data_IF_402668000864
#
_entry.id   IF_402668000864
#
_cell.length_a   1.000
_cell.length_b   1.000
_cell.length_c   1.000
_cell.angle_alpha   90.00
_cell.angle_beta   90.00
_cell.angle_gamma   90.00
#
_symmetry.space_group_name_H-M   'P 1'
#
loop_
_entity.id
_entity.type
_entity.pdbx_description
1 polymer ?
#
# COMPACT_ATOMS: atom_id res chain seq x y z
N UNK A 1 6.74 50.04 23.56
CA UNK A 1 5.95 50.64 23.01
C UNK A 1 4.66 50.26 22.61
N UNK A 2 3.31 50.75 23.12
CA UNK A 2 1.92 50.56 22.49
C UNK A 2 1.86 50.11 21.15
N UNK A 3 1.47 49.17 21.13
CA UNK A 3 0.66 49.60 19.85
C UNK A 3 -0.43 49.45 19.92
N UNK A 4 -1.38 50.56 18.67
CA UNK A 4 -2.45 51.44 18.94
C UNK A 4 -3.42 50.27 18.62
N UNK A 5 -4.70 50.02 19.20
CA UNK A 5 -5.32 48.99 19.27
C UNK A 5 -6.39 48.99 17.80
N UNK A 6 -6.60 50.01 17.17
CA UNK A 6 -7.61 50.60 16.04
C UNK A 6 -6.13 51.25 15.17
N UNK A 7 -6.17 50.46 13.94
CA UNK A 7 -5.43 51.36 12.62
C UNK A 7 -6.53 52.03 12.09
N UNK A 8 -6.09 53.53 12.06
CA UNK A 8 -7.91 54.73 11.26
C UNK A 8 -7.29 54.28 9.72
N UNK A 9 -8.58 54.41 8.75
CA UNK A 9 -8.68 54.04 7.90
C UNK A 9 -8.00 55.34 6.93
N UNK A 10 -6.97 55.00 6.08
CA UNK A 10 -6.59 55.87 5.71
C UNK A 10 -7.20 57.63 5.08
N UNK A 11 -6.92 58.66 5.30
CA UNK A 11 -8.46 59.71 5.16
C UNK A 11 -7.86 60.34 3.55
N UNK A 12 -8.97 60.36 2.40
CA UNK A 12 -9.10 60.35 1.44
C UNK A 12 -8.22 61.65 0.22
N UNK A 13 -7.35 62.34 1.46
CA UNK A 13 -6.78 63.54 1.08
C UNK A 13 -5.00 63.29 1.66
N UNK A 14 -4.73 61.90 1.89
CA UNK A 14 -3.66 61.47 2.06
C UNK A 14 -2.64 61.76 0.97
N UNK A 15 -1.67 62.76 0.52
CA UNK A 15 -0.96 62.51 -0.15
C UNK A 15 -0.33 61.04 -0.92
N UNK A 16 -0.41 60.04 -0.13
CA UNK A 16 0.42 58.82 -0.46
C UNK A 16 -0.68 58.26 -0.89
N UNK A 17 -1.94 58.49 -0.77
CA UNK A 17 -2.99 57.96 -1.43
C UNK A 17 -2.74 57.09 -2.93
N UNK A 18 -2.75 56.63 -3.99
CA UNK A 18 -2.42 56.55 -4.81
C UNK A 18 -3.89 56.58 -5.43
N UNK A 19 -3.81 57.89 -6.84
CA UNK A 19 -4.81 58.68 -7.43
C UNK A 19 -5.45 57.46 -7.86
N UNK A 20 -6.88 57.35 -7.91
CA UNK A 20 -7.54 55.97 -8.97
C UNK A 20 -6.84 56.31 -10.16
N UNK A 21 -6.45 54.97 -11.03
CA UNK A 21 -6.31 54.99 -12.01
C UNK A 21 -7.34 55.04 -13.29
N UNK A 22 -7.12 55.85 -14.42
CA UNK A 22 -7.87 56.72 -15.11
C UNK A 22 -8.68 55.23 -16.15
N UNK A 23 -9.59 55.11 -15.61
CA UNK A 23 -9.96 53.86 -17.02
C UNK A 23 -9.50 53.78 -18.38
N UNK A 24 -8.66 55.01 -19.02
CA UNK A 24 -7.95 54.47 -20.23
C UNK A 24 -6.65 55.56 -19.88
N UNK A 25 -5.93 54.63 -20.15
CA UNK A 25 -4.38 54.72 -19.73
C UNK A 25 -3.70 55.91 -20.83
N UNK A 26 -3.46 56.71 -20.76
CA UNK A 26 -2.68 58.06 -21.52
C UNK A 26 -1.89 56.98 -22.41
N UNK A 27 -1.16 57.57 -23.70
CA UNK A 27 -0.48 57.27 -24.46
C UNK A 27 1.02 57.18 -24.07
N UNK A 28 2.13 56.12 -24.92
CA UNK A 28 3.29 56.30 -23.81
C UNK A 28 3.89 57.58 -24.08
N UNK A 29 4.63 58.17 -23.74
CA UNK A 29 5.25 59.65 -23.79
C UNK A 29 6.75 59.58 -24.44
N UNK A 30 6.92 58.12 -24.92
CA UNK A 30 8.21 57.69 -26.05
C UNK A 30 7.89 58.43 -27.05
N UNK A 31 7.26 57.99 -27.91
CA UNK A 31 6.92 58.64 -29.45
C UNK A 31 6.95 59.73 -29.26
N UNK A 32 6.51 60.95 -28.55
CA UNK A 32 6.51 62.31 -28.18
C UNK A 32 8.40 63.50 -27.88
N UNK A 33 8.99 62.17 -27.27
CA UNK A 33 10.56 62.78 -26.99
C UNK A 33 10.86 63.37 -27.88
N UNK A 34 11.68 62.99 -29.16
CA UNK A 34 12.47 63.21 -29.96
C UNK A 34 12.26 64.63 -30.13
N UNK A 35 10.57 64.95 -30.55
CA UNK A 35 10.19 65.98 -31.25
C UNK A 35 10.12 67.34 -30.05
N UNK A 36 9.94 66.90 -29.17
CA UNK A 36 10.23 67.76 -27.52
C UNK A 36 11.58 68.11 -27.66
N UNK A 37 12.09 67.26 -27.56
CA UNK A 37 14.16 66.94 -27.26
C UNK A 37 14.48 68.18 -28.40
N UNK A 38 14.29 67.87 -29.83
CA UNK A 38 14.65 68.78 -30.74
C UNK A 38 13.57 70.21 -31.08
N UNK A 39 12.62 70.33 -30.12
CA UNK A 39 12.18 71.85 -29.94
C UNK A 39 12.63 72.66 -29.23
N UNK A 40 13.79 72.06 -28.84
CA UNK A 40 14.60 72.38 -27.16
C UNK A 40 16.09 73.21 -27.70
N UNK A 41 16.37 72.60 -29.03
CA UNK A 41 17.50 72.88 -29.91
C UNK A 41 17.99 74.07 -29.96
N UNK A 42 16.99 75.14 -30.78
CA UNK A 42 16.99 76.58 -30.84
C UNK A 42 17.55 77.19 -29.58
N UNK A 43 16.89 76.46 -28.25
CA UNK A 43 17.47 77.43 -27.09
C UNK A 43 18.36 76.98 -26.20
N UNK A 44 18.88 75.75 -26.71
CA UNK A 44 19.92 75.27 -26.33
C UNK A 44 21.55 75.26 -26.62
N UNK A 45 21.51 75.80 -28.25
CA UNK A 45 22.07 76.16 -29.47
C UNK A 45 22.38 77.28 -30.02
N UNK A 46 22.26 78.45 -29.65
CA UNK A 46 22.13 79.70 -30.15
C UNK A 46 22.87 79.72 -31.62
N UNK A 47 23.89 78.57 -31.69
CA UNK A 47 24.37 78.83 -33.44
C UNK A 47 23.48 77.93 -34.60
N UNK A 48 22.70 77.58 -33.94
CA UNK A 48 21.23 76.69 -34.81
C UNK A 48 19.93 77.49 -34.99
N UNK A 49 19.85 78.07 -34.24
CA UNK A 49 19.05 79.34 -34.20
C UNK A 49 19.05 80.18 -35.99
N UNK A 50 20.10 79.96 -36.18
CA UNK A 50 20.41 80.93 -37.63
C UNK A 50 20.57 80.07 -38.55
N UNK A 51 20.60 79.21 -38.79
CA UNK A 51 20.23 78.23 -39.75
C UNK A 51 19.45 77.51 -40.95
N UNK A 52 18.00 77.69 -39.62
CA UNK A 52 16.84 77.68 -40.39
C UNK A 52 16.20 78.45 -40.93
N UNK A 53 15.46 77.97 -42.02
CA UNK A 53 14.28 79.18 -43.39
C UNK A 53 13.19 79.52 -42.37
N UNK A 54 12.64 80.60 -42.82
CA UNK A 54 12.22 81.61 -42.17
C UNK A 54 10.40 81.29 -42.19
N UNK A 55 10.21 80.00 -41.86
CA UNK A 55 8.86 79.32 -41.65
C UNK A 55 9.23 78.61 -39.98
N UNK A 56 10.29 78.54 -39.46
CA UNK A 56 10.40 77.67 -37.97
C UNK A 56 9.92 78.74 -36.93
N UNK A 57 8.80 79.32 -36.79
CA UNK A 57 8.34 80.35 -35.20
C UNK A 57 9.33 79.02 -34.43
N UNK A 58 9.82 79.91 -33.74
CA UNK A 58 10.74 79.22 -32.33
C UNK A 58 9.43 79.05 -31.51
N UNK A 59 9.46 77.97 -30.89
CA UNK A 59 7.65 77.37 -29.89
C UNK A 59 8.34 78.07 -28.52
N UNK A 60 7.42 79.12 -28.32
CA UNK A 60 7.52 79.56 -27.03
C UNK A 60 7.68 78.29 -26.13
N UNK A 61 8.89 79.34 -25.25
CA UNK A 61 8.88 78.72 -23.49
C UNK A 61 7.77 77.94 -22.83
N UNK A 62 6.65 78.90 -22.29
CA UNK A 62 5.58 78.35 -22.09
C UNK A 62 4.81 77.06 -22.43
N UNK A 63 4.87 76.95 -23.99
CA UNK A 63 4.29 75.62 -24.48
C UNK A 63 5.42 74.74 -24.27
N UNK A 64 6.21 74.56 -24.33
CA UNK A 64 7.47 73.42 -24.23
C UNK A 64 7.31 72.62 -22.68
N UNK A 65 7.26 74.15 -21.94
CA UNK A 65 7.03 73.91 -19.93
C UNK A 65 5.89 73.17 -20.28
N UNK A 66 4.60 73.13 -20.68
CA UNK A 66 3.40 73.01 -20.75
C UNK A 66 3.61 71.25 -20.73
N UNK A 67 3.63 71.17 -22.53
CA UNK A 67 4.44 69.85 -22.91
C UNK A 67 5.30 68.58 -22.11
N UNK A 68 6.06 68.90 -21.34
CA UNK A 68 7.20 68.70 -20.82
C UNK A 68 5.87 67.99 -19.19
N UNK A 69 5.46 69.15 -18.54
CA UNK A 69 4.57 68.88 -17.41
C UNK A 69 3.72 67.96 -17.70
N UNK A 70 3.08 67.80 -18.86
CA UNK A 70 1.65 66.70 -19.58
C UNK A 70 2.55 65.62 -19.69
N UNK A 71 3.86 65.17 -20.29
CA UNK A 71 4.53 64.09 -20.51
C UNK A 71 4.96 63.46 -19.57
N UNK A 72 5.74 64.28 -17.81
CA UNK A 72 5.62 64.32 -17.21
C UNK A 72 4.85 63.01 -16.23
N UNK A 73 2.98 64.13 -16.00
CA UNK A 73 2.09 63.57 -15.87
C UNK A 73 1.72 62.59 -16.30
N UNK A 74 1.76 62.11 -17.71
CA UNK A 74 1.60 60.57 -18.47
C UNK A 74 2.14 59.72 -17.76
N UNK A 75 3.49 59.84 -18.16
CA UNK A 75 4.72 59.05 -17.11
C UNK A 75 4.40 58.13 -15.91
N UNK A 76 4.43 59.56 -14.77
CA UNK A 76 3.67 59.22 -13.18
C UNK A 76 2.32 58.33 -13.46
N UNK A 77 1.22 58.34 -14.51
CA UNK A 77 0.21 57.36 -14.34
C UNK A 77 0.15 56.37 -14.87
N UNK A 78 0.88 56.36 -15.98
CA UNK A 78 1.82 54.74 -16.39
C UNK A 78 2.64 54.17 -14.95
N UNK A 79 3.29 54.69 -14.71
CA UNK A 79 4.24 54.19 -13.53
C UNK A 79 3.74 53.64 -12.51
N UNK A 80 2.21 54.65 -12.00
CA UNK A 80 1.50 54.05 -10.99
C UNK A 80 0.76 52.92 -11.26
N UNK A 81 0.42 52.52 -12.61
CA UNK A 81 -0.79 51.72 -13.53
C UNK A 81 0.55 50.14 -13.25
N UNK A 82 1.11 50.27 -13.99
CA UNK A 82 2.39 49.47 -13.65
C UNK A 82 2.45 48.96 -12.51
N UNK A 83 2.28 49.45 -11.68
CA UNK A 83 2.83 49.01 -9.87
C UNK A 83 1.68 48.50 -9.33
N UNK A 84 0.02 48.90 -10.00
CA UNK A 84 -0.84 48.44 -9.53
C UNK A 84 -1.11 46.82 -10.30
N UNK A 85 -0.55 46.81 -11.67
CA UNK A 85 -0.68 45.59 -12.16
C UNK A 85 0.28 44.24 -11.52
N UNK A 86 1.19 44.81 -11.54
CA UNK A 86 2.28 44.49 -10.48
C UNK A 86 1.78 43.74 -9.44
N UNK A 87 1.23 44.40 -9.11
CA UNK A 87 0.85 44.07 -7.36
C UNK A 87 -0.46 42.94 -7.35
N UNK A 88 -1.78 43.29 -8.34
CA UNK A 88 -2.29 42.48 -8.43
C UNK A 88 -2.03 41.25 -8.99
N UNK A 89 -1.20 41.21 -9.80
CA UNK A 89 -0.37 40.00 -10.56
C UNK A 89 0.32 38.83 -9.43
N UNK A 90 0.46 39.61 -8.48
CA UNK A 90 1.66 39.12 -7.18
C UNK A 90 0.37 38.26 -6.71
N UNK A 91 -0.50 39.20 -6.33
CA UNK A 91 -1.80 38.75 -5.39
C UNK A 91 -2.47 37.89 -6.04
N UNK A 92 -2.28 37.58 -7.25
CA UNK A 92 -3.39 36.58 -8.07
C UNK A 92 -2.17 35.12 -8.11
N UNK A 93 -0.95 35.02 -8.25
CA UNK A 93 -0.04 34.48 -8.42
C UNK A 93 0.24 33.83 -6.92
N UNK A 94 -0.10 34.27 -5.99
CA UNK A 94 0.07 34.01 -4.56
C UNK A 94 -1.26 33.24 -4.05
N UNK A 95 -2.54 33.63 -4.81
CA UNK A 95 -4.10 32.68 -4.44
C UNK A 95 -3.36 31.71 -5.22
N UNK A 96 -2.92 31.33 -6.40
CA UNK A 96 -2.52 30.26 -6.89
C UNK A 96 -1.47 29.24 -6.80
N UNK A 97 -0.66 30.16 -5.48
CA UNK A 97 0.43 29.18 -4.83
C UNK A 97 -0.33 28.19 -4.01
N UNK A 98 -1.35 29.10 -3.18
CA UNK A 98 -1.82 28.83 -1.79
C UNK A 98 -2.79 27.28 -2.11
N UNK A 99 -3.59 27.16 -3.77
CA UNK A 99 -4.45 26.57 -3.99
C UNK A 99 -3.66 25.18 -4.50
N UNK A 100 -2.48 25.52 -4.95
CA UNK A 100 -0.97 24.34 -5.14
C UNK A 100 -0.56 23.43 -4.16
N UNK A 101 -0.83 23.96 -3.46
CA UNK A 101 -0.62 23.24 -2.63
C UNK A 101 -1.38 22.42 -1.60
N UNK A 102 -2.89 23.11 -1.60
CA UNK A 102 -3.33 22.18 -0.97
C UNK A 102 -4.05 21.23 -1.92
N UNK A 103 -3.66 20.77 -3.23
CA UNK A 103 -4.31 20.10 -3.85
C UNK A 103 -3.08 19.02 -3.64
N UNK A 104 -1.78 19.43 -3.37
CA UNK A 104 -0.64 18.69 -3.53
C UNK A 104 -1.06 17.68 -2.08
N UNK A 105 -1.47 18.94 -0.82
CA UNK A 105 -1.80 18.25 0.21
C UNK A 105 -2.23 16.78 0.20
N UNK A 106 -3.83 17.05 -0.77
CA UNK A 106 -4.57 16.50 -0.54
C UNK A 106 -4.26 14.99 -1.74
N UNK A 107 -3.44 15.44 -2.67
CA UNK A 107 -2.89 14.33 -3.45
C UNK A 107 -1.93 13.32 -2.55
N UNK A 108 -1.13 13.84 -1.86
CA UNK A 108 -0.29 13.08 -0.85
C UNK A 108 -1.03 12.03 -0.06
N UNK A 109 -1.88 12.83 0.60
CA UNK A 109 -2.73 12.51 1.23
C UNK A 109 -3.39 10.85 0.53
N UNK A 110 -4.38 11.29 -0.75
CA UNK A 110 -4.79 9.90 -1.28
C UNK A 110 -3.76 9.16 -1.46
N UNK A 111 -2.56 8.92 -1.94
CA UNK A 111 -1.53 8.27 -2.37
C UNK A 111 -1.48 7.25 -0.98
N UNK A 112 -1.30 8.38 0.37
CA UNK A 112 -1.06 7.45 1.27
C UNK A 112 -1.91 6.54 1.57
N UNK A 113 -3.25 7.01 1.62
CA UNK A 113 -3.73 6.16 2.07
C UNK A 113 -4.53 4.87 1.00
N UNK A 114 -3.99 5.10 -0.55
CA UNK A 114 -4.00 3.69 -1.47
C UNK A 114 -3.40 2.73 -1.09
N UNK A 115 -1.88 3.74 -0.48
CA UNK A 115 -0.98 2.68 -0.58
C UNK A 115 -1.27 1.71 0.99
N UNK A 116 -1.71 2.61 1.85
CA UNK A 116 -2.58 1.84 3.25
C UNK A 116 -3.13 0.80 2.92
N UNK A 117 -4.45 1.01 1.96
CA UNK A 117 -5.03 -0.01 1.60
C UNK A 117 -4.87 -0.93 0.56
N UNK A 118 -3.61 -0.86 -0.06
CA UNK A 118 -2.89 -1.98 -1.00
C UNK A 118 -2.37 -2.78 0.11
N UNK A 119 -1.72 -1.88 1.36
CA UNK A 119 -1.47 -2.86 2.53
C UNK A 119 -1.98 -3.68 3.07
N UNK A 120 -3.24 -3.29 3.15
CA UNK A 120 -4.63 -4.11 3.78
C UNK A 120 -5.18 -4.91 2.79
N UNK A 121 -5.69 -4.73 1.81
CA UNK A 121 -5.82 -6.29 0.92
C UNK A 121 -4.89 -7.14 1.40
N UNK A 122 -3.90 -6.77 1.67
CA UNK A 122 -2.66 -8.23 1.50
C UNK A 122 -3.09 -8.97 3.20
N UNK A 123 -3.60 -7.90 4.44
CA UNK A 123 -3.62 -8.29 5.45
C UNK A 123 -5.10 -8.89 5.89
N UNK A 124 -5.72 -8.55 5.52
CA UNK A 124 -7.50 -8.71 5.39
C UNK A 124 -7.69 -10.20 4.84
N UNK A 125 -6.89 -10.19 3.62
CA UNK A 125 -6.99 -11.79 2.95
C UNK A 125 -6.11 -12.64 3.96
N UNK A 126 -5.20 -12.18 4.68
CA UNK A 126 -4.36 -13.16 5.68
C UNK A 126 -5.26 -13.37 6.82
N UNK A 127 -6.36 -12.65 7.23
CA UNK A 127 -7.48 -12.30 8.17
C UNK A 127 -8.29 -13.61 7.96
N UNK A 128 -8.84 -13.00 7.23
CA UNK A 128 -9.54 -14.03 5.84
C UNK A 128 -9.29 -15.66 5.88
N UNK A 129 -8.05 -15.69 5.29
CA UNK A 129 -7.94 -16.87 5.31
C UNK A 129 -7.42 -17.94 6.24
N UNK A 130 -6.48 -16.97 7.77
CA UNK A 130 -6.11 -17.73 8.57
C UNK A 130 -6.89 -17.97 9.97
N UNK A 131 -8.66 -17.53 9.71
CA UNK A 131 -9.78 -18.09 10.20
C UNK A 131 -9.23 -17.41 11.58
N UNK A 132 -8.94 -16.31 12.13
CA UNK A 132 -8.89 -15.48 13.43
C UNK A 132 -9.60 -14.46 13.49
N UNK A 133 -11.09 -14.87 13.20
CA UNK A 133 -12.22 -14.59 14.61
C UNK A 133 -12.31 -14.17 15.91
N UNK A 134 -11.18 -14.19 16.50
CA UNK A 134 -11.20 -14.15 17.80
C UNK A 134 -10.62 -13.01 18.71
N UNK A 135 -11.75 -12.37 19.55
CA UNK A 135 -10.75 -11.39 20.08
C UNK A 135 -9.57 -10.33 20.07
N UNK A 136 -9.52 -9.48 19.52
CA UNK A 136 -8.90 -8.28 19.99
C UNK A 136 -8.71 -7.71 21.81
N UNK A 137 -7.94 -8.37 21.61
CA UNK A 137 -7.20 -7.72 23.08
C UNK A 137 -6.13 -7.03 22.65
N UNK A 138 -6.37 -5.97 23.06
CA UNK A 138 -4.71 -4.75 22.60
C UNK A 138 -3.59 -5.14 23.12
N UNK A 139 -2.59 -5.67 23.00
CA UNK A 139 -1.18 -5.47 22.95
C UNK A 139 -0.15 -5.36 21.81
N UNK A 140 0.78 -4.81 22.02
CA UNK A 140 1.34 -4.24 20.50
C UNK A 140 2.12 -5.94 20.05
N UNK A 141 1.16 -6.25 18.78
CA UNK A 141 1.79 -7.37 17.89
C UNK A 141 2.85 -6.52 17.18
N UNK A 142 4.12 -6.73 17.32
CA UNK A 142 5.25 -6.60 15.89
C UNK A 142 4.88 -7.66 14.96
N UNK A 143 4.31 -6.78 14.01
CA UNK A 143 3.93 -7.91 12.86
C UNK A 143 5.53 -8.05 12.20
N UNK A 144 5.77 -9.28 12.35
CA UNK A 144 6.76 -9.84 11.63
C UNK A 144 6.29 -10.02 10.32
N UNK A 145 7.42 -9.49 9.23
CA UNK A 145 6.98 -9.40 7.77
C UNK A 145 7.15 -10.66 6.91
N UNK A 146 6.20 -11.69 6.98
CA UNK A 146 6.51 -12.77 6.43
C UNK A 146 5.76 -12.54 4.91
N UNK A 147 6.84 -12.65 4.05
CA UNK A 147 6.92 -13.00 2.84
C UNK A 147 5.87 -13.65 2.38
N UNK A 148 4.67 -13.57 1.75
CA UNK A 148 4.12 -14.15 0.63
C UNK A 148 4.68 -15.45 0.12
N UNK A 149 5.03 -16.38 0.70
CA UNK A 149 5.30 -18.28 0.34
C UNK A 149 4.22 -18.17 -0.56
N UNK A 150 4.19 -18.37 -2.22
CA UNK A 150 3.26 -18.80 -2.84
C UNK A 150 2.51 -19.89 -2.85
N UNK A 151 1.32 -19.80 -2.61
CA UNK A 151 0.24 -20.70 -2.01
C UNK A 151 0.53 -22.17 -3.37
N UNK A 152 0.88 -22.98 -2.73
CA UNK A 152 1.19 -23.91 -4.35
C UNK A 152 -0.31 -24.59 -4.40
N UNK A 153 -0.75 -23.61 -5.70
CA UNK A 153 -1.83 -24.43 -6.27
C UNK A 153 -1.57 -25.09 -7.33
N UNK A 154 -2.35 -26.11 -7.47
CA UNK A 154 -1.98 -27.50 -8.96
C UNK A 154 -2.12 -26.26 -10.09
N UNK A 155 -1.26 -26.59 -10.98
CA UNK A 155 -1.10 -26.11 -12.01
C UNK A 155 -2.49 -25.98 -12.97
N UNK A 156 -2.74 -25.01 -13.99
CA UNK A 156 -3.93 -25.32 -14.92
C UNK A 156 -4.36 -26.09 -15.25
N UNK A 157 -3.70 -26.30 -16.08
CA UNK A 157 -3.98 -27.66 -16.72
C UNK A 157 -4.20 -28.66 -16.37
N UNK A 158 -3.84 -29.02 -15.38
CA UNK A 158 -3.89 -30.23 -14.00
C UNK A 158 -5.36 -30.02 -13.45
N UNK A 159 -5.49 -28.83 -13.20
CA UNK A 159 -7.00 -28.71 -12.63
C UNK A 159 -8.12 -28.98 -13.70
N UNK A 160 -8.06 -28.16 -15.03
CA UNK A 160 -8.82 -28.16 -16.01
C UNK A 160 -9.40 -30.04 -16.77
N UNK A 161 -8.08 -30.19 -16.22
CA UNK A 161 -8.23 -32.06 -16.61
C UNK A 161 -9.03 -32.79 -15.26
N UNK A 162 -8.79 -32.13 -13.92
CA UNK A 162 -9.34 -33.05 -13.03
C UNK A 162 -10.72 -32.84 -12.88
N UNK A 163 -11.65 -31.30 -13.16
CA UNK A 163 -12.43 -31.14 -12.83
C UNK A 163 -13.63 -30.86 -13.57
N UNK A 164 -14.61 -31.43 -13.40
CA UNK A 164 -15.95 -31.90 -13.55
C UNK A 164 -16.69 -30.59 -14.94
N UNK A 165 -16.98 -31.24 -16.22
CA UNK A 165 -17.55 -30.11 -17.30
C UNK A 165 -18.68 -28.93 -16.55
N UNK A 166 -18.95 -28.95 -16.00
CA UNK A 166 -20.32 -28.78 -14.66
C UNK A 166 -20.56 -27.40 -13.83
N UNK A 167 -18.80 -27.87 -13.84
CA UNK A 167 -18.25 -27.19 -13.05
C UNK A 167 -17.01 -25.38 -13.49
N UNK A 168 -16.87 -26.07 -14.84
CA UNK A 168 -16.77 -25.41 -15.63
C UNK A 168 -17.10 -23.99 -16.83
N UNK A 169 -18.52 -24.75 -16.56
CA UNK A 169 -19.64 -23.96 -16.98
C UNK A 169 -20.36 -22.93 -16.19
N UNK A 170 -19.51 -23.30 -14.91
CA UNK A 170 -19.83 -21.80 -14.27
C UNK A 170 -18.93 -20.33 -14.54
N UNK A 171 -17.99 -20.57 -14.90
CA UNK A 171 -17.14 -19.56 -15.09
C UNK A 171 -17.46 -18.12 -16.16
N UNK A 172 -17.32 -17.21 -16.12
CA UNK A 172 -17.76 -16.08 -16.84
C UNK A 172 -17.39 -16.68 -18.04
N UNK A 173 -17.56 -15.82 -19.55
CA UNK A 173 -16.81 -15.82 -20.58
C UNK A 173 -15.07 -15.21 -20.06
N UNK A 174 -14.59 -15.76 -21.29
CA UNK A 174 -12.81 -15.82 -21.45
C UNK A 174 -12.23 -14.36 -21.18
N UNK A 175 -13.32 -13.84 -22.15
CA UNK A 175 -13.00 -12.38 -22.54
C UNK A 175 -13.57 -11.24 -21.38
N UNK A 176 -13.73 -11.82 -20.24
CA UNK A 176 -14.21 -10.77 -19.31
C UNK A 176 -13.35 -10.40 -18.13
N UNK A 177 -13.19 -9.68 -17.40
CA UNK A 177 -12.00 -8.98 -16.65
C UNK A 177 -11.91 -10.06 -15.28
N UNK A 178 -13.65 -10.35 -15.18
CA UNK A 178 -13.43 -11.02 -13.91
C UNK A 178 -13.30 -12.35 -14.00
N UNK A 179 -12.96 -13.24 -15.39
CA UNK A 179 -12.64 -14.33 -15.41
C UNK A 179 -11.70 -14.95 -15.02
N UNK A 180 -9.93 -14.52 -14.72
CA UNK A 180 -9.11 -14.80 -13.99
C UNK A 180 -9.03 -14.75 -12.39
N UNK A 181 -10.05 -13.74 -11.73
CA UNK A 181 -10.52 -14.33 -10.67
C UNK A 181 -11.27 -15.21 -10.39
N UNK A 182 -12.22 -15.07 -10.91
CA UNK A 182 -13.70 -16.63 -10.82
C UNK A 182 -12.84 -17.74 -10.96
N UNK A 183 -11.80 -18.16 -12.20
CA UNK A 183 -11.08 -19.24 -12.07
C UNK A 183 -9.92 -19.33 -11.27
N UNK A 184 -9.50 -18.61 -10.50
CA UNK A 184 -8.36 -18.63 -9.29
C UNK A 184 -9.63 -19.28 -7.90
N UNK A 185 -10.92 -18.54 -7.98
CA UNK A 185 -11.62 -18.95 -6.60
C UNK A 185 -11.78 -20.73 -7.20
N UNK A 186 -12.32 -21.20 -8.09
CA UNK A 186 -12.37 -22.13 -8.50
C UNK A 186 -11.63 -23.27 -7.91
N UNK A 187 -10.59 -22.70 -8.57
CA UNK A 187 -9.19 -23.73 -7.86
C UNK A 187 -8.96 -23.98 -6.47
N UNK A 188 -8.73 -22.72 -5.72
CA UNK A 188 -8.69 -22.53 -4.55
C UNK A 188 -10.26 -23.72 -3.28
N UNK A 189 -11.43 -23.47 -4.26
CA UNK A 189 -12.75 -24.28 -3.98
C UNK A 189 -12.60 -25.74 -4.17
N UNK A 190 -12.03 -26.31 -5.30
CA UNK A 190 -11.61 -27.55 -5.43
C UNK A 190 -10.04 -28.18 -4.74
N UNK A 191 -9.19 -27.06 -4.56
CA UNK A 191 -8.20 -28.06 -3.32
C UNK A 191 -8.73 -28.30 -2.24
N UNK A 192 -9.87 -27.12 -1.48
CA UNK A 192 -9.98 -27.05 -0.39
C UNK A 192 -11.12 -27.80 -0.21
N UNK A 193 -11.65 -28.90 -1.31
CA UNK A 193 -12.62 -29.83 -1.71
C UNK A 193 -11.94 -31.28 -1.40
N UNK A 194 -10.48 -31.49 -2.15
CA UNK A 194 -9.39 -32.25 -1.99
C UNK A 194 -8.96 -32.39 -0.80
N UNK A 195 -8.65 -31.42 0.18
CA UNK A 195 -7.93 -31.53 1.35
C UNK A 195 -8.98 -31.85 2.39
N UNK A 196 -9.88 -31.84 1.95
CA UNK A 196 -11.29 -32.00 2.98
C UNK A 196 -11.46 -33.59 3.18
N UNK A 197 -10.79 -34.26 1.50
CA UNK A 197 -11.46 -35.44 1.13
C UNK A 197 -9.96 -36.34 2.04
N UNK A 198 -8.95 -35.80 1.96
CA UNK A 198 -7.46 -36.30 2.34
C UNK A 198 -7.97 -36.36 3.75
N UNK A 199 -8.17 -34.88 4.63
CA UNK A 199 -8.55 -35.26 5.87
C UNK A 199 -9.26 -36.64 6.53
N UNK A 200 -10.26 -36.33 6.16
CA UNK A 200 -11.50 -37.71 6.13
C UNK A 200 -10.95 -38.73 6.23
N UNK A 201 -9.66 -39.16 5.23
CA UNK A 201 -9.12 -40.53 4.61
C UNK A 201 -8.37 -40.58 5.78
N UNK A 202 -6.91 -39.36 6.28
CA UNK A 202 -5.97 -39.50 7.42
C UNK A 202 -7.22 -39.97 8.81
N UNK A 203 -8.43 -39.39 9.26
CA UNK A 203 -8.62 -39.57 10.10
C UNK A 203 -9.41 -41.12 10.26
N UNK A 204 -9.86 -41.89 9.20
CA UNK A 204 -10.16 -43.07 8.93
C UNK A 204 -9.11 -44.22 9.20
N UNK A 205 -8.23 -43.82 8.66
CA UNK A 205 -6.97 -44.80 8.31
C UNK A 205 -6.15 -44.32 10.28
N UNK A 206 -6.44 -43.42 10.65
CA UNK A 206 -5.65 -42.94 12.00
C UNK A 206 -6.87 -43.92 13.20
N UNK A 207 -8.17 -43.98 12.89
CA UNK A 207 -9.29 -44.71 13.94
C UNK A 207 -8.85 -46.45 13.51
N UNK A 208 -8.55 -46.60 12.66
CA UNK A 208 -8.19 -48.12 12.10
C UNK A 208 -6.75 -48.83 12.74
N UNK A 209 -6.13 -47.70 12.93
CA UNK A 209 -4.21 -47.76 13.12
C UNK A 209 -4.54 -48.07 14.79
N UNK A 210 -5.53 -47.24 15.04
CA UNK A 210 -5.84 -47.35 17.15
C UNK A 210 -6.61 -48.95 17.07
N UNK A 211 -7.14 -49.50 16.21
CA UNK A 211 -7.88 -50.79 16.49
C UNK A 211 -7.12 -51.69 16.04
N UNK A 212 -6.24 -51.34 15.51
CA UNK A 212 -4.96 -52.76 15.12
C UNK A 212 -4.28 -52.39 16.28
N UNK A 213 -3.98 -51.36 16.56
CA UNK A 213 -2.76 -51.19 18.04
C UNK A 213 -3.79 -52.10 19.56
N UNK A 214 -5.28 -51.60 19.39
CA UNK A 214 -6.07 -52.77 20.76
C UNK A 214 -6.28 -54.02 20.64
N UNK A 215 -6.32 -54.39 19.22
CA UNK A 215 -5.80 -55.71 19.29
C UNK A 215 -4.59 -56.49 18.99
N UNK A 216 -3.67 -55.89 18.83
CA UNK A 216 -2.28 -56.31 18.54
C UNK A 216 -2.13 -56.62 20.50
N UNK A 217 -2.49 -55.68 21.09
CA UNK A 217 -2.24 -55.84 22.36
C UNK A 217 -3.26 -56.89 23.37
N UNK A 218 -4.47 -57.07 22.68
CA UNK A 218 -5.32 -58.41 23.25
C UNK A 218 -4.58 -59.69 22.55
N UNK A 219 -4.17 -59.32 21.65
CA UNK A 219 -3.30 -60.86 21.04
C UNK A 219 -2.29 -61.52 22.00
N UNK A 220 -1.03 -59.89 22.51
CA UNK A 220 -0.32 -60.53 23.03
C UNK A 220 -0.60 -60.84 24.30
N UNK A 221 -1.62 -60.53 24.86
CA UNK A 221 -2.06 -60.83 26.40
C UNK A 221 -2.81 -62.30 26.65
N UNK A 222 -3.45 -62.56 25.44
CA UNK A 222 -3.76 -63.62 24.71
C UNK A 222 -2.28 -65.04 25.03
N UNK A 223 -1.23 -64.51 23.65
CA UNK A 223 -0.19 -65.60 23.87
C UNK A 223 0.59 -65.86 25.37
N UNK A 224 0.96 -64.73 25.84
CA UNK A 224 1.72 -64.22 27.09
C UNK A 224 0.55 -65.51 28.29
N UNK A 225 -1.00 -65.49 28.17
CA UNK A 225 -1.44 -66.50 28.91
C UNK A 225 -1.26 -67.87 28.62
N UNK A 226 -1.00 -68.50 27.85
CA UNK A 226 -0.75 -69.20 26.39
C UNK A 226 0.64 -69.89 26.60
N UNK A 227 1.67 -68.68 26.61
CA UNK A 227 3.03 -69.62 27.24
C UNK A 227 3.12 -69.79 28.97
N UNK A 228 2.70 -68.91 29.89
CA UNK A 228 2.30 -69.58 31.08
C UNK A 228 1.20 -71.01 30.91
N UNK A 229 0.47 -71.05 30.88
CA UNK A 229 0.06 -72.46 30.42
C UNK A 229 0.99 -73.35 29.88
N UNK A 230 1.59 -73.23 29.02
CA UNK A 230 2.56 -74.54 28.32
C UNK A 230 3.61 -74.48 29.32
N UNK A 231 4.09 -73.27 30.27
CA UNK A 231 5.18 -73.87 31.29
C UNK A 231 4.91 -74.52 32.31
N UNK A 232 3.39 -74.03 32.48
CA UNK A 232 2.97 -74.83 33.87
C UNK A 232 2.72 -76.61 32.95
N UNK A 233 1.95 -76.93 31.82
CA UNK A 233 2.12 -78.50 30.83
C UNK A 233 3.95 -78.88 31.37
N UNK A 234 4.44 -78.38 31.00
CA UNK A 234 5.64 -78.85 30.84
C UNK A 234 6.25 -79.27 32.11
N UNK A 235 6.46 -78.47 33.56
CA UNK A 235 6.52 -79.15 34.43
C UNK A 235 5.86 -80.30 35.43
N UNK A 236 4.30 -80.24 35.18
CA UNK A 236 4.04 -81.19 35.50
C UNK A 236 4.16 -82.17 34.83
N UNK A 237 4.47 -82.18 33.68
CA UNK A 237 5.23 -83.40 32.41
C UNK A 237 6.01 -84.14 32.66
N UNK A 238 6.72 -83.21 33.34
CA UNK A 238 8.42 -83.60 34.17
C UNK A 238 8.24 -84.53 35.43
N UNK A 239 7.34 -83.76 36.17
CA UNK A 239 6.98 -84.44 37.10
C UNK A 239 6.63 -85.61 37.14
N UNK A 240 5.47 -86.01 36.53
CA UNK A 240 4.77 -87.69 35.99
C UNK A 240 6.01 -88.19 35.79
N UNK A 241 6.56 -87.64 34.41
CA UNK A 241 7.69 -88.61 33.96
C UNK A 241 8.95 -89.16 35.20
N UNK A 242 8.91 -88.00 35.77
CA UNK A 242 10.12 -88.53 37.01
C UNK A 242 9.27 -89.65 38.20
N UNK A 243 7.84 -89.20 38.47
CA UNK A 243 7.11 -90.15 39.57
C UNK A 243 6.94 -91.83 38.88
N UNK A 244 6.53 -92.27 37.47
CA UNK A 244 6.72 -93.01 36.35
C UNK A 244 8.18 -93.84 36.30
N UNK A 245 9.37 -92.86 36.45
CA UNK A 245 10.63 -93.47 36.31
C UNK A 245 11.02 -93.89 38.10
N UNK A 246 10.43 -93.07 38.86
CA UNK A 246 10.74 -93.81 40.66
C UNK A 246 9.82 -95.04 40.84
N UNK A 247 8.79 -95.48 40.31
CA UNK A 247 7.97 -96.14 40.28
C UNK A 247 8.50 -97.58 39.52
N UNK A 248 9.07 -97.57 38.41
CA UNK A 248 9.92 -98.58 37.21
C UNK A 248 11.03 -98.87 38.43
N UNK A 249 11.88 -97.67 39.01
CA UNK A 249 12.74 -98.07 39.75
C UNK A 249 12.69 -98.97 40.77
N UNK A 250 11.53 -98.96 41.64
CA UNK A 250 10.92 -99.26 42.92
C UNK A 250 10.34 -101.28 42.00
N UNK A 251 9.90 -101.28 41.04
CA UNK A 251 9.58 -102.61 40.45
C UNK A 251 10.52 -103.21 39.78
N UNK A 252 11.91 -102.26 39.80
CA UNK A 252 13.20 -103.43 39.19
C UNK A 252 13.75 -104.26 40.61
N UNK A 253 13.76 -105.21 39.99
CA UNK A 253 14.20 -106.34 41.21
C UNK A 253 15.25 -106.15 41.64
N UNK A 254 16.12 -105.35 42.75
CA UNK A 254 17.71 -105.62 42.74
C UNK A 254 18.39 -106.82 42.89
N UNK A 255 18.55 -107.05 41.36
CA UNK A 255 19.66 -108.17 40.98
C UNK A 255 21.00 -107.86 40.78
N UNK A 256 21.71 -107.25 42.10
CA UNK A 256 23.46 -107.36 42.58
C UNK A 256 23.32 -108.86 43.15
N UNK A 257 22.86 -110.08 42.82
CA UNK A 257 23.39 -111.16 43.26
C UNK A 257 25.26 -111.34 42.65
N UNK A 258 25.79 -112.36 43.27
CA UNK A 258 26.85 -112.53 43.27
C UNK A 258 28.01 -113.04 42.78
N UNK A 259 29.13 -113.39 42.64
CA UNK A 259 30.61 -114.37 42.73
C UNK A 259 30.54 -114.39 40.97
N UNK A 260 32.32 -114.92 40.26
CA UNK A 260 33.34 -114.96 41.16
C UNK A 260 34.45 -114.89 40.12
N UNK A 261 35.94 -114.29 40.14
CA UNK A 261 36.70 -115.39 40.55
C UNK A 261 38.15 -114.98 41.26
#
# INVERSE_FOLDING_TARGET
>A
MAIPHTIQEQHPADPLLLLPIPEKLPPSPLPALPSLISAFDPYIDASKASSSSPEDESIALPVLTSSMRQITRNAQVLLNAARLSAAEAREELDGVDVKLREVEYERNRVREETQRCMDYESVELFLLCFGMVGKVQTDRIVFSRSAHEPIDLPDVETFLASVDQSVLDTLPPKDDEGYEYALTILQLEHELEEILKREAQVAQLTKDRDAYIRAKKEIKIKTDAVDVHLAGFARTANAVGSKVKDVAEVQAPSVSGPSAS
#
